data_IF_648560501200
#
_entry.id   IF_648560501200
#
_cell.length_a   1.000
_cell.length_b   1.000
_cell.length_c   1.000
_cell.angle_alpha   90.00
_cell.angle_beta   90.00
_cell.angle_gamma   90.00
#
_symmetry.space_group_name_H-M   'P 1'
#
loop_
_entity.id
_entity.type
_entity.pdbx_description
1 polymer ?
#
# COMPACT_ATOMS: atom_id res chain seq x y z
N UNK A 1 -18.66 36.81 -16.30
CA UNK A 1 -17.08 37.38 -15.41
C UNK A 1 -16.59 36.11 -13.97
N UNK A 2 -15.72 34.79 -14.96
CA UNK A 2 -15.34 34.08 -13.82
C UNK A 2 -14.07 34.42 -13.70
N UNK A 3 -13.99 34.70 -11.88
CA UNK A 3 -12.72 34.92 -11.79
C UNK A 3 -11.94 33.16 -11.13
N UNK A 4 -10.48 33.38 -12.02
CA UNK A 4 -9.95 31.75 -11.76
C UNK A 4 -9.31 32.39 -10.53
N UNK A 5 -9.28 31.35 -9.99
CA UNK A 5 -8.42 31.55 -8.57
C UNK A 5 -7.09 30.87 -8.81
N UNK A 6 -6.34 31.55 -8.66
CA UNK A 6 -4.78 31.38 -9.09
C UNK A 6 -4.59 30.90 -7.74
N UNK A 7 -4.21 29.57 -7.83
CA UNK A 7 -3.24 28.70 -6.95
C UNK A 7 -1.90 29.22 -7.09
N UNK A 8 -1.91 29.88 -6.34
CA UNK A 8 -0.45 30.16 -5.68
C UNK A 8 0.74 29.13 -5.01
N UNK A 9 1.82 29.02 -6.37
CA UNK A 9 2.54 27.63 -5.87
C UNK A 9 3.69 27.95 -4.92
N UNK A 10 3.24 28.30 -3.73
CA UNK A 10 4.31 29.48 -2.84
C UNK A 10 5.79 28.24 -2.72
N UNK A 11 6.62 28.63 -2.64
CA UNK A 11 8.46 28.07 -2.95
C UNK A 11 8.32 26.92 -2.06
N UNK A 12 8.74 25.55 -2.53
CA UNK A 12 9.08 24.30 -1.94
C UNK A 12 9.75 24.75 -0.61
N UNK A 13 8.99 24.47 0.29
CA UNK A 13 9.31 24.54 2.01
C UNK A 13 9.96 23.13 1.65
N UNK A 14 11.42 23.10 2.49
CA UNK A 14 12.15 21.89 2.54
C UNK A 14 11.59 21.27 4.10
N UNK A 15 10.48 20.31 4.03
CA UNK A 15 9.67 19.20 4.62
C UNK A 15 10.99 18.27 4.79
N UNK A 16 10.85 17.93 5.85
CA UNK A 16 11.66 16.36 6.94
C UNK A 16 10.56 15.46 6.88
N UNK A 17 10.44 14.29 6.34
CA UNK A 17 9.64 13.04 6.59
C UNK A 17 10.53 12.04 7.21
N UNK A 18 9.41 11.68 8.15
CA UNK A 18 9.75 10.38 8.29
C UNK A 18 8.21 9.40 8.16
N UNK A 19 8.83 8.15 7.69
CA UNK A 19 7.59 7.09 7.30
C UNK A 19 7.89 6.13 8.06
N UNK A 20 6.94 5.51 8.48
CA UNK A 20 7.06 3.98 8.96
C UNK A 20 5.65 3.12 8.80
N UNK A 21 5.56 2.18 9.02
CA UNK A 21 4.57 1.03 8.40
C UNK A 21 4.10 0.49 9.82
N UNK A 22 2.75 0.61 10.30
CA UNK A 22 2.36 -0.14 11.64
C UNK A 22 1.55 -1.59 10.93
N UNK A 23 1.95 -2.43 11.18
CA UNK A 23 1.33 -3.85 10.31
C UNK A 23 0.81 -4.64 11.83
N UNK A 24 0.44 -5.61 10.68
CA UNK A 24 -0.38 -6.62 11.44
C UNK A 24 -1.49 -6.62 13.01
N UNK A 25 -1.16 -7.00 13.72
CA UNK A 25 -1.71 -7.05 15.11
C UNK A 25 -1.58 -5.47 15.74
N UNK A 26 -0.81 -5.04 15.70
CA UNK A 26 -0.72 -3.47 15.85
C UNK A 26 -1.70 -2.46 15.03
N UNK A 27 -1.68 -3.00 13.93
CA UNK A 27 -2.45 -2.04 13.04
C UNK A 27 -3.80 -2.58 13.23
N UNK A 28 -4.66 -3.65 13.56
CA UNK A 28 -5.92 -3.66 13.99
C UNK A 28 -6.12 -3.22 15.03
N UNK A 29 -4.94 -3.41 16.71
CA UNK A 29 -5.02 -2.80 17.23
C UNK A 29 -5.71 -1.52 17.44
N UNK A 30 -5.46 -0.90 16.68
CA UNK A 30 -5.81 0.71 16.15
C UNK A 30 -7.01 0.58 15.10
N UNK A 31 -7.79 -0.08 15.07
CA UNK A 31 -9.15 -0.37 14.58
C UNK A 31 -10.11 0.48 15.36
N UNK A 32 -9.78 -0.19 17.01
CA UNK A 32 -11.10 0.72 17.63
C UNK A 32 -10.50 2.13 18.39
N UNK A 33 -9.44 2.92 17.62
CA UNK A 33 -9.01 3.93 18.42
C UNK A 33 -8.96 5.13 17.27
N UNK A 34 -9.25 6.20 18.54
CA UNK A 34 -9.54 7.33 17.40
C UNK A 34 -8.22 7.54 16.67
N UNK A 35 -8.59 8.70 15.86
CA UNK A 35 -7.57 9.12 14.96
C UNK A 35 -6.40 10.18 15.77
N UNK A 36 -7.29 11.32 16.78
CA UNK A 36 -6.87 11.88 17.67
C UNK A 36 -5.53 10.75 19.04
N UNK A 37 -5.96 9.72 18.79
CA UNK A 37 -5.28 9.05 20.02
C UNK A 37 -4.03 7.98 19.18
N UNK A 38 -4.27 7.52 17.94
CA UNK A 38 -3.86 7.10 17.04
C UNK A 38 -2.53 7.79 17.14
N UNK A 39 -2.70 9.12 16.53
CA UNK A 39 -1.54 9.96 16.17
C UNK A 39 -0.87 10.55 17.57
N UNK A 40 -1.07 10.28 18.89
CA UNK A 40 -0.58 10.83 20.03
C UNK A 40 0.18 9.47 20.26
N UNK A 41 -0.13 8.51 19.94
CA UNK A 41 0.53 6.99 20.41
C UNK A 41 2.39 7.00 19.25
N UNK A 42 1.68 7.82 17.72
CA UNK A 42 2.81 7.38 16.87
C UNK A 42 4.04 8.49 17.12
N UNK A 43 3.21 9.65 17.63
CA UNK A 43 4.28 10.88 18.43
C UNK A 43 4.95 10.46 19.56
N UNK A 44 4.56 9.54 20.38
CA UNK A 44 5.41 9.00 21.63
C UNK A 44 6.26 8.04 21.22
N UNK A 45 5.90 7.01 20.25
CA UNK A 45 6.92 6.09 19.75
C UNK A 45 8.14 6.64 19.06
N UNK A 46 8.14 8.35 18.24
CA UNK A 46 9.18 9.04 17.41
C UNK A 46 9.97 9.13 18.72
N UNK A 47 9.48 10.07 19.70
CA UNK A 47 10.28 10.62 20.64
C UNK A 47 10.90 9.26 21.54
N UNK A 48 10.11 8.35 21.81
CA UNK A 48 10.80 7.07 22.32
C UNK A 48 12.05 6.84 21.70
N UNK A 49 11.84 6.71 19.71
CA UNK A 49 13.17 6.35 19.32
C UNK A 49 14.50 7.39 18.94
N UNK A 50 13.95 8.70 19.00
CA UNK A 50 14.34 9.49 18.15
C UNK A 50 14.77 10.83 19.33
N UNK A 51 14.16 10.67 20.33
CA UNK A 51 14.58 12.03 21.29
C UNK A 51 13.34 13.08 21.35
N UNK A 52 13.20 14.02 21.98
CA UNK A 52 12.17 15.20 22.02
C UNK A 52 12.03 15.67 20.95
N UNK A 53 13.21 16.07 20.17
CA UNK A 53 12.63 17.09 18.92
C UNK A 53 11.78 16.24 18.33
N UNK A 54 11.66 14.84 17.69
CA UNK A 54 10.61 13.92 17.38
C UNK A 54 8.96 14.71 17.59
N UNK A 55 8.68 15.15 19.25
CA UNK A 55 7.45 15.88 19.27
C UNK A 55 7.35 17.05 18.81
N UNK A 56 8.18 17.88 17.35
CA UNK A 56 7.77 18.77 16.72
C UNK A 56 7.26 18.43 15.62
N UNK A 57 5.96 18.03 15.59
CA UNK A 57 5.65 17.37 14.01
C UNK A 57 4.57 18.08 13.80
N UNK A 58 4.43 19.47 12.59
CA UNK A 58 3.85 19.78 12.07
C UNK A 58 2.40 19.31 11.18
N UNK A 59 2.47 18.20 10.78
CA UNK A 59 1.36 17.07 10.37
C UNK A 59 1.86 16.00 10.31
N UNK A 60 0.57 14.82 10.66
CA UNK A 60 1.08 13.57 10.53
C UNK A 60 -0.59 12.77 9.28
N UNK A 61 0.65 12.16 8.77
CA UNK A 61 -0.58 11.24 7.88
C UNK A 61 -0.39 9.80 7.93
N UNK A 62 -1.92 9.03 8.11
CA UNK A 62 -2.00 7.69 8.39
C UNK A 62 -2.50 7.21 7.22
N UNK A 63 -2.20 6.41 6.51
CA UNK A 63 -3.13 5.57 5.50
C UNK A 63 -3.47 4.06 6.35
N UNK A 64 -4.73 3.67 6.28
CA UNK A 64 -5.77 2.35 6.50
C UNK A 64 -5.63 1.46 5.57
N UNK A 65 -5.01 1.12 4.95
CA UNK A 65 -4.96 0.35 3.89
C UNK A 65 -5.64 -1.03 4.07
N UNK A 66 -6.04 -1.98 5.22
CA UNK A 66 -6.74 -2.55 5.88
C UNK A 66 -8.27 -1.90 5.63
N UNK A 67 -8.70 -0.78 5.89
CA UNK A 67 -9.89 -0.37 5.79
C UNK A 67 -10.24 0.39 4.59
N UNK A 68 -9.21 0.24 3.72
CA UNK A 68 -9.33 0.96 2.18
C UNK A 68 -9.91 -0.24 1.45
N UNK A 69 -11.42 0.34 0.65
CA UNK A 69 -12.76 -0.36 0.33
C UNK A 69 -12.06 -1.75 -0.76
N UNK A 70 -11.11 -1.06 -1.34
CA UNK A 70 -10.50 -1.60 -3.19
C UNK A 70 -9.50 -2.57 -2.59
N UNK A 71 -8.50 -2.51 -1.90
CA UNK A 71 -7.37 -2.70 -1.17
C UNK A 71 -7.79 -4.23 -0.27
N UNK A 72 -8.90 -3.58 0.41
CA UNK A 72 -9.33 -4.48 1.77
C UNK A 72 -7.78 -5.11 2.46
N UNK A 73 -6.92 -4.36 3.01
CA UNK A 73 -5.62 -5.06 3.16
C UNK A 73 -4.34 -4.49 3.03
N UNK A 74 -2.78 -4.87 3.00
CA UNK A 74 -1.82 -4.61 2.51
C UNK A 74 -0.55 -4.62 3.41
N UNK A 75 0.60 -4.34 2.87
CA UNK A 75 1.23 -3.88 1.79
C UNK A 75 0.88 -4.95 0.41
N UNK A 76 0.91 -5.98 0.90
CA UNK A 76 0.40 -6.99 -0.13
C UNK A 76 -0.11 -8.49 0.30
N UNK A 77 -0.51 -9.34 -0.39
CA UNK A 77 -1.40 -10.39 -0.24
C UNK A 77 -0.13 -11.73 -0.02
N UNK A 78 -1.36 -12.56 1.40
CA UNK A 78 0.15 -13.25 1.97
C UNK A 78 -1.37 -14.31 1.57
N UNK A 79 -1.04 -15.57 1.86
CA UNK A 79 -1.46 -17.28 2.08
C UNK A 79 -1.59 -17.98 3.39
N UNK A 80 -2.60 -18.46 3.86
CA UNK A 80 -2.23 -19.60 5.12
C UNK A 80 -1.14 -20.28 4.48
N UNK A 81 -0.89 -21.28 5.65
CA UNK A 81 0.34 -22.97 5.32
C UNK A 81 -0.72 -23.55 4.57
N UNK A 82 0.11 -24.30 3.26
CA UNK A 82 -0.73 -24.90 2.29
C UNK A 82 -0.97 -24.58 1.22
N UNK A 83 -1.20 -23.20 1.31
CA UNK A 83 -2.11 -22.49 0.24
C UNK A 83 -1.35 -22.22 -1.11
N UNK A 84 -0.17 -22.12 -1.06
CA UNK A 84 1.02 -21.82 -2.47
C UNK A 84 1.29 -23.27 -2.50
N UNK A 85 1.70 -24.53 -2.10
CA UNK A 85 2.14 -25.36 -2.62
C UNK A 85 0.70 -26.42 -3.24
N UNK A 86 -0.44 -26.20 -2.61
CA UNK A 86 -2.10 -26.76 -3.17
C UNK A 86 -2.23 -25.72 -4.41
N UNK A 87 -2.44 -24.90 -4.47
CA UNK A 87 -3.32 -23.67 -4.92
C UNK A 87 -2.15 -22.72 -5.74
N UNK A 88 -0.89 -22.67 -5.75
CA UNK A 88 0.05 -22.28 -6.14
C UNK A 88 0.43 -21.40 -7.98
N UNK A 89 -0.17 -23.09 -8.50
CA UNK A 89 -0.08 -22.73 -10.15
C UNK A 89 -1.35 -21.84 -11.14
N UNK A 90 -2.66 -22.35 -9.84
CA UNK A 90 -3.83 -21.42 -10.56
C UNK A 90 -4.10 -20.20 -10.28
N UNK A 91 -2.69 -19.14 -9.87
CA UNK A 91 -2.54 -18.28 -9.55
C UNK A 91 -2.40 -17.59 -11.05
N UNK A 92 -1.79 -18.05 -11.23
CA UNK A 92 -1.40 -17.71 -13.43
C UNK A 92 -2.14 -18.37 -14.24
N UNK A 93 -3.01 -19.52 -14.22
CA UNK A 93 -3.51 -20.32 -15.23
C UNK A 93 -4.77 -19.61 -15.46
N UNK A 94 -5.07 -19.27 -16.97
CA UNK A 94 -6.22 -18.35 -17.72
C UNK A 94 -7.41 -19.36 -17.21
N UNK A 95 -8.80 -18.78 -17.06
CA UNK A 95 -9.66 -19.20 -17.39
C UNK A 95 -10.60 -18.63 -18.52
N UNK A 96 -9.94 -19.72 -19.73
CA UNK A 96 -11.09 -19.62 -20.86
C UNK A 96 -10.42 -18.51 -21.34
N UNK A 97 -11.02 -17.08 -21.28
CA UNK A 97 -10.61 -16.30 -22.21
C UNK A 97 -10.65 -15.04 -20.74
N UNK A 98 -10.41 -15.41 -19.73
CA UNK A 98 -10.33 -14.57 -18.71
C UNK A 98 -8.78 -14.86 -18.03
N UNK A 99 -8.03 -13.71 -18.55
CA UNK A 99 -6.73 -13.60 -17.98
C UNK A 99 -6.22 -13.10 -16.68
N UNK A 100 -5.36 -13.21 -15.43
CA UNK A 100 -5.35 -13.17 -14.44
C UNK A 100 -3.62 -12.20 -14.30
N UNK A 101 -3.90 -10.69 -14.16
CA UNK A 101 -2.87 -9.72 -13.77
C UNK A 101 -2.61 -9.41 -12.36
N UNK A 102 -1.58 -8.60 -12.24
CA UNK A 102 -1.59 -8.40 -10.71
C UNK A 102 -0.17 -8.64 -10.55
N UNK A 103 0.27 -7.98 -9.23
CA UNK A 103 1.65 -8.28 -8.56
C UNK A 103 1.70 -9.93 -8.15
N UNK A 104 0.43 -10.75 -7.21
CA UNK A 104 0.45 -11.62 -6.96
C UNK A 104 0.60 -12.66 -8.26
N UNK A 105 0.78 -12.43 -9.43
CA UNK A 105 0.32 -13.12 -9.98
C UNK A 105 2.18 -13.66 -11.06
N UNK A 106 2.78 -12.40 -10.34
CA UNK A 106 4.52 -12.20 -11.33
C UNK A 106 5.00 -13.23 -10.83
N UNK A 107 6.05 -14.04 -11.27
CA UNK A 107 7.49 -14.78 -11.13
C UNK A 107 8.10 -14.35 -10.23
N UNK A 108 8.33 -13.07 -10.54
CA UNK A 108 9.24 -12.02 -9.84
C UNK A 108 9.39 -10.82 -9.34
N UNK A 109 9.55 -10.51 -8.39
CA UNK A 109 9.08 -9.26 -7.70
C UNK A 109 7.31 -9.03 -7.22
N UNK A 110 6.91 -10.54 -6.90
CA UNK A 110 5.66 -10.34 -6.38
C UNK A 110 5.58 -9.73 -5.16
N UNK A 111 4.16 -8.72 -5.00
CA UNK A 111 3.94 -7.74 -3.80
C UNK A 111 4.71 -6.43 -4.62
N UNK A 112 5.14 -5.93 -5.40
CA UNK A 112 6.06 -4.88 -5.68
C UNK A 112 5.26 -4.64 -6.66
N UNK A 113 5.37 -3.41 -7.10
CA UNK A 113 5.49 -2.46 -8.25
C UNK A 113 5.70 -2.92 -9.63
N UNK A 114 7.07 -3.29 -9.51
CA UNK A 114 7.54 -4.04 -11.04
C UNK A 114 6.75 -5.52 -11.01
N UNK A 115 6.44 -6.50 -9.96
CA UNK A 115 5.89 -7.14 -10.43
C UNK A 115 4.30 -7.03 -10.75
N UNK A 116 3.42 -6.16 -10.69
CA UNK A 116 2.17 -5.36 -10.60
C UNK A 116 2.85 -5.19 -13.08
N UNK A 117 3.64 -4.12 -12.96
CA UNK A 117 4.18 -4.20 -14.43
C UNK A 117 4.27 -5.38 -15.17
N UNK A 118 5.34 -6.22 -15.18
CA UNK A 118 5.63 -7.64 -15.19
C UNK A 118 4.53 -8.42 -15.28
N UNK A 119 3.55 -8.49 -14.69
CA UNK A 119 2.07 -9.54 -14.63
C UNK A 119 1.37 -8.87 -15.59
N UNK A 120 1.35 -7.23 -16.02
CA UNK A 120 0.08 -6.79 -17.30
C UNK A 120 0.84 -6.97 -18.62
N UNK A 121 2.20 -6.88 -18.61
CA UNK A 121 2.99 -6.92 -19.50
C UNK A 121 2.57 -8.51 -20.43
N UNK A 122 2.57 -9.66 -19.30
CA UNK A 122 2.57 -10.89 -19.56
C UNK A 122 1.31 -11.12 -19.62
N UNK A 123 0.17 -10.64 -19.42
CA UNK A 123 -1.02 -11.21 -19.69
C UNK A 123 -1.59 -10.62 -20.75
N UNK A 124 -0.81 -9.24 -21.31
CA UNK A 124 -1.02 -8.63 -22.74
C UNK A 124 -0.26 -9.49 -23.82
N UNK A 125 0.62 -10.23 -23.70
CA UNK A 125 1.20 -10.93 -24.63
C UNK A 125 0.67 -12.66 -24.48
N UNK A 126 -0.33 -12.68 -23.10
CA UNK A 126 -1.17 -13.97 -23.42
C UNK A 126 -2.22 -13.77 -24.50
N UNK A 127 -2.71 -12.78 -23.98
CA UNK A 127 -3.86 -12.13 -24.68
C UNK A 127 -4.19 -11.95 -26.08
N UNK A 128 -2.50 -11.18 -26.83
CA UNK A 128 -2.52 -11.15 -28.27
C UNK A 128 -1.70 -12.60 -28.72
N UNK A 129 -1.51 -13.71 -28.27
CA UNK A 129 -1.39 -14.90 -28.70
C UNK A 129 -2.52 -16.03 -28.98
N UNK A 130 -3.79 -15.51 -27.82
CA UNK A 130 -4.62 -16.37 -27.70
C UNK A 130 -6.14 -15.77 -28.68
N UNK A 131 -5.32 -14.97 -29.71
CA UNK A 131 -6.59 -14.19 -30.96
C UNK A 131 -6.77 -15.03 -31.92
#
# INVERSE_FOLDING_TARGET
MVERARIQRTASERVGAIMGFIEADEMRALDAVSEAETRRLIISDLVHFFGPQAANVTQILVQRWDLEQFSRGGPVAYGPPGLLSRYGPFLREPATKIHFAGTETAPYWTGYMDGAIRSGERVAAEILADF
#
